data_IF_092240285111
#
_entry.id   IF_092240285111
#
_cell.length_a   1.000
_cell.length_b   1.000
_cell.length_c   1.000
_cell.angle_alpha   90.00
_cell.angle_beta   90.00
_cell.angle_gamma   90.00
#
_symmetry.space_group_name_H-M   'P 1'
#
loop_
_entity.id
_entity.type
_entity.pdbx_description
1 polymer ?
#
# COMPACT_ATOMS: atom_id res chain seq x y z
N UNK A 1 -11.83 -11.80 16.18
CA UNK A 1 -10.89 -12.60 15.86
C UNK A 1 -10.46 -12.33 13.97
N UNK A 2 -11.39 -12.42 13.69
CA UNK A 2 -11.18 -12.17 12.01
C UNK A 2 -10.91 -10.87 11.21
N UNK A 3 -10.94 -9.70 12.23
CA UNK A 3 -10.89 -8.41 12.06
C UNK A 3 -9.06 -8.41 12.35
N UNK A 4 -8.97 -8.60 13.52
CA UNK A 4 -7.23 -9.18 14.08
C UNK A 4 -6.43 -9.73 12.64
N UNK A 5 -7.11 -10.56 11.78
CA UNK A 5 -5.92 -10.95 10.98
C UNK A 5 -6.31 -10.30 9.79
N UNK A 6 -7.63 -10.26 9.22
CA UNK A 6 -7.36 -9.03 7.98
C UNK A 6 -6.45 -7.75 8.69
N UNK A 7 -6.68 -7.16 9.63
CA UNK A 7 -5.43 -5.71 9.79
C UNK A 7 -4.00 -6.40 9.85
N UNK A 8 -3.73 -7.51 10.60
CA UNK A 8 -2.42 -8.68 10.50
C UNK A 8 -1.78 -8.69 9.18
N UNK A 9 -2.40 -8.86 8.33
CA UNK A 9 -2.42 -9.53 6.86
C UNK A 9 -2.06 -8.27 6.13
N UNK A 10 -3.10 -7.17 6.29
CA UNK A 10 -2.47 -5.78 5.77
C UNK A 10 -1.66 -5.65 6.31
N UNK A 11 -1.23 -5.19 7.67
CA UNK A 11 0.42 -4.92 8.32
C UNK A 11 1.18 -5.45 7.37
N UNK A 12 1.32 -6.86 7.50
CA UNK A 12 2.53 -7.41 6.79
C UNK A 12 2.55 -7.37 5.36
N UNK A 13 1.38 -6.84 4.63
CA UNK A 13 1.52 -6.95 2.94
C UNK A 13 2.24 -5.22 2.98
N UNK A 14 1.90 -4.46 3.61
CA UNK A 14 2.40 -2.79 3.55
C UNK A 14 3.91 -3.10 4.19
N UNK A 15 4.51 -3.27 5.26
CA UNK A 15 5.65 -4.05 5.83
C UNK A 15 6.47 -4.56 4.67
N UNK A 16 6.07 -5.71 3.68
CA UNK A 16 6.79 -6.29 2.73
C UNK A 16 7.30 -5.22 1.36
N UNK A 17 5.89 -4.72 1.09
CA UNK A 17 6.05 -3.40 0.34
C UNK A 17 7.37 -2.35 0.49
N UNK A 18 7.14 -2.18 1.78
CA UNK A 18 7.80 -1.32 2.97
C UNK A 18 9.67 -1.45 2.73
N UNK A 19 9.43 -2.99 2.61
CA UNK A 19 11.56 -3.61 2.66
C UNK A 19 11.38 -3.31 1.26
N UNK A 20 10.60 -3.56 -0.16
CA UNK A 20 11.11 -3.15 -1.53
C UNK A 20 11.17 -1.77 -1.39
N UNK A 21 10.27 -1.33 -0.96
CA UNK A 21 11.09 0.66 -1.32
C UNK A 21 11.88 1.14 -0.34
N UNK A 22 12.21 0.22 0.76
CA UNK A 22 13.47 0.88 1.17
C UNK A 22 14.57 0.78 0.56
N UNK A 23 14.68 -0.65 -0.25
CA UNK A 23 15.70 -0.95 -0.35
C UNK A 23 16.04 0.24 -2.40
N UNK A 24 14.55 0.71 -2.63
CA UNK A 24 14.69 1.30 -4.06
C UNK A 24 15.35 3.02 -3.09
N UNK A 25 14.94 3.55 -2.21
CA UNK A 25 15.56 4.31 -1.50
C UNK A 25 16.87 4.45 -0.80
N UNK A 26 18.05 3.47 -1.39
CA UNK A 26 18.86 2.76 -0.76
C UNK A 26 19.91 3.42 -2.74
N UNK A 27 19.45 2.69 -3.69
CA UNK A 27 19.61 2.73 -5.12
C UNK A 27 20.09 4.35 -5.47
N UNK A 28 19.56 5.16 -4.63
CA UNK A 28 19.72 5.95 -5.26
C UNK A 28 19.62 7.43 -4.52
N UNK A 29 21.26 8.08 -4.35
CA UNK A 29 20.96 9.34 -3.35
C UNK A 29 20.07 10.60 -3.26
N UNK A 30 19.33 10.73 -4.60
CA UNK A 30 18.36 11.86 -4.87
C UNK A 30 17.44 11.30 -4.16
N UNK A 31 16.56 9.44 -4.05
CA UNK A 31 15.22 8.97 -3.64
C UNK A 31 15.85 8.84 -2.07
N UNK A 32 17.39 9.11 -1.58
CA UNK A 32 17.23 8.66 0.16
C UNK A 32 16.52 9.53 0.98
N UNK A 33 15.92 8.62 2.23
CA UNK A 33 15.22 8.96 3.22
C UNK A 33 15.79 8.65 4.35
N UNK A 34 15.42 9.44 5.44
CA UNK A 34 16.12 8.57 6.84
C UNK A 34 15.20 7.62 7.22
N UNK A 35 15.57 7.00 7.56
CA UNK A 35 15.36 5.28 8.16
C UNK A 35 14.19 5.51 9.25
N UNK A 36 14.39 6.61 9.79
CA UNK A 36 12.40 7.45 10.89
C UNK A 36 11.05 6.99 10.06
N UNK A 37 11.60 7.53 8.57
CA UNK A 37 10.41 7.44 7.53
C UNK A 37 9.29 6.30 7.20
N UNK A 38 10.18 5.46 7.74
CA UNK A 38 9.72 3.71 7.08
C UNK A 38 9.09 3.75 8.10
N UNK A 39 8.92 3.31 9.30
CA UNK A 39 8.15 3.35 10.54
C UNK A 39 6.64 3.85 10.27
N UNK A 40 6.67 5.34 10.12
CA UNK A 40 5.95 6.15 9.76
C UNK A 40 5.23 5.80 8.65
N UNK A 41 5.85 5.51 7.50
CA UNK A 41 4.90 4.46 6.46
C UNK A 41 4.37 3.49 6.25
N UNK A 42 4.75 3.00 7.01
CA UNK A 42 4.39 1.79 7.50
C UNK A 42 2.71 1.89 8.40
N UNK A 43 2.64 2.53 9.54
CA UNK A 43 1.49 2.73 9.94
C UNK A 43 0.41 3.52 9.07
N UNK A 44 0.85 4.84 8.20
CA UNK A 44 0.08 5.34 7.56
C UNK A 44 -0.68 4.26 6.58
N UNK A 45 0.49 3.43 5.82
CA UNK A 45 0.49 2.45 4.80
C UNK A 45 -0.99 1.26 5.02
N UNK A 46 -0.74 1.09 6.14
CA UNK A 46 -1.30 -0.13 6.80
C UNK A 46 -2.83 0.48 7.30
N UNK A 47 -2.91 1.99 7.86
CA UNK A 47 -4.54 2.91 8.31
C UNK A 47 -5.08 2.81 6.89
N UNK A 48 -4.51 3.21 6.06
CA UNK A 48 -5.06 3.70 4.92
C UNK A 48 -5.66 2.54 3.81
N UNK A 49 -4.66 1.57 3.57
CA UNK A 49 -5.30 -0.06 3.04
C UNK A 49 -6.07 -0.33 3.99
N UNK A 50 -6.31 -0.33 5.28
CA UNK A 50 -7.53 -0.60 6.00
C UNK A 50 -8.93 -0.39 5.64
N UNK A 51 -8.63 1.35 6.02
CA UNK A 51 -9.87 2.18 5.50
C UNK A 51 -10.47 1.86 4.16
N UNK A 52 -9.55 1.46 2.97
CA UNK A 52 -9.81 1.24 1.82
C UNK A 52 -10.89 0.25 1.64
N UNK A 53 -9.83 -0.93 2.17
CA UNK A 53 -10.92 -2.64 2.24
C UNK A 53 -11.30 -1.90 3.09
N UNK A 54 -11.73 -1.21 3.91
CA UNK A 54 -13.71 -1.15 4.45
C UNK A 54 -14.82 -0.53 3.98
N UNK A 55 -14.18 0.40 3.18
CA UNK A 55 -14.87 1.48 1.79
C UNK A 55 -15.42 0.90 0.65
N UNK A 56 -14.59 -0.19 0.25
CA UNK A 56 -14.45 -0.77 -1.07
C UNK A 56 -15.35 -2.29 -0.50
N UNK A 57 -14.91 -3.14 0.24
CA UNK A 57 -15.22 -4.67 0.79
C UNK A 57 -16.64 -5.08 0.21
N UNK A 58 -17.57 -4.31 0.13
CA UNK A 58 -18.54 -4.78 -0.58
C UNK A 58 -18.78 -4.78 -1.99
N UNK A 59 -17.95 -4.45 -2.90
CA UNK A 59 -17.26 -4.22 -4.19
C UNK A 59 -16.56 -5.34 -4.68
N UNK A 60 -15.37 -5.80 -3.93
CA UNK A 60 -13.96 -6.86 -3.97
C UNK A 60 -14.38 -7.82 -3.49
N UNK A 61 -14.90 -8.33 -5.03
CA UNK A 61 -15.12 -9.89 -5.37
C UNK A 61 -14.05 -10.85 -5.76
N UNK A 62 -13.21 -10.79 -5.95
CA UNK A 62 -11.60 -11.42 -6.62
C UNK A 62 -10.37 -10.77 -5.30
N UNK A 63 -9.53 -11.77 -5.33
CA UNK A 63 -8.47 -11.41 -4.87
C UNK A 63 -7.44 -10.19 -5.61
N UNK A 64 -7.95 -10.01 -6.67
CA UNK A 64 -6.92 -9.20 -7.66
C UNK A 64 -7.51 -7.69 -7.04
N UNK A 65 -8.81 -7.80 -6.86
CA UNK A 65 -9.85 -6.63 -6.43
C UNK A 65 -9.34 -6.10 -5.40
N UNK A 66 -8.97 -7.14 -4.17
CA UNK A 66 -8.39 -7.28 -3.38
C UNK A 66 -7.09 -6.50 -3.15
N UNK A 67 -6.40 -7.07 -3.80
CA UNK A 67 -4.91 -6.66 -4.06
C UNK A 67 -4.85 -5.32 -4.32
N UNK A 68 -5.18 -4.99 -5.37
CA UNK A 68 -5.72 -3.45 -5.76
C UNK A 68 -5.94 -2.60 -5.16
N UNK A 69 -6.77 -2.51 -4.45
CA UNK A 69 -7.97 -1.95 -3.23
C UNK A 69 -6.94 -1.70 -1.68
N UNK A 70 -6.31 -2.50 -1.21
CA UNK A 70 -4.82 -2.57 -0.50
C UNK A 70 -3.87 -1.76 -0.44
N UNK A 71 -3.54 -1.70 -2.36
CA UNK A 71 -1.92 -1.49 -2.52
C UNK A 71 -2.40 0.28 -3.19
N UNK A 72 -3.69 0.24 -3.60
CA UNK A 72 -3.78 1.74 -4.43
C UNK A 72 -4.23 2.88 -3.17
N UNK A 73 -5.18 2.30 -2.16
CA UNK A 73 -5.46 3.65 -1.55
C UNK A 73 -4.41 4.54 -1.01
N UNK A 74 -3.66 3.73 -0.10
CA UNK A 74 -2.70 4.12 0.13
C UNK A 74 -1.38 5.37 -0.59
N UNK A 75 -0.95 4.59 -1.94
CA UNK A 75 -0.60 5.32 -2.96
C UNK A 75 -1.75 6.63 -3.33
N UNK A 76 -2.70 6.21 -3.72
CA UNK A 76 -3.70 7.44 -4.04
C UNK A 76 -3.57 8.48 -3.20
N UNK A 77 -3.72 8.46 -1.85
CA UNK A 77 -3.94 9.37 -0.94
C UNK A 77 -2.68 10.12 -0.23
N UNK A 78 -1.44 9.52 -0.52
CA UNK A 78 0.04 9.84 -1.05
C UNK A 78 -0.27 10.55 -1.36
N UNK A 79 -0.34 10.40 -3.04
CA UNK A 79 -0.51 11.35 -3.79
C UNK A 79 -1.09 12.66 -4.17
N UNK A 80 -2.65 12.52 -3.48
CA UNK A 80 -3.43 13.71 -3.28
C UNK A 80 -2.91 14.66 -2.29
N UNK A 81 -2.16 14.15 -1.07
CA UNK A 81 -0.75 14.56 0.06
C UNK A 81 0.31 15.60 -0.89
N UNK A 82 0.75 14.91 -1.87
CA UNK A 82 2.14 15.39 -2.67
C UNK A 82 1.49 16.62 -3.16
N UNK A 83 0.37 16.30 -4.25
CA UNK A 83 -0.24 17.51 -5.03
C UNK A 83 -0.92 18.51 -4.17
N UNK A 84 -1.20 18.50 -3.01
CA UNK A 84 -1.84 19.59 -2.16
C UNK A 84 -0.31 20.53 -1.79
N UNK A 85 0.55 19.86 -1.50
CA UNK A 85 2.28 19.79 -1.36
C UNK A 85 2.82 20.96 -2.18
N UNK A 86 2.28 20.55 -3.54
CA UNK A 86 3.16 21.41 -4.58
C UNK A 86 4.28 20.62 -5.00
N UNK A 87 4.26 19.48 -4.85
CA UNK A 87 5.48 18.92 -5.40
C UNK A 87 4.71 18.20 -7.11
N UNK A 88 6.00 18.26 -8.02
CA UNK A 88 5.69 18.29 -9.26
C UNK A 88 4.82 17.23 -9.90
N UNK A 89 3.87 17.65 -11.07
CA UNK A 89 3.23 16.64 -11.19
C UNK A 89 3.10 15.17 -11.68
N UNK A 90 4.19 15.38 -12.91
CA UNK A 90 4.93 14.43 -13.50
C UNK A 90 5.86 13.30 -12.55
N UNK A 91 6.32 14.08 -11.57
CA UNK A 91 6.55 13.14 -10.45
C UNK A 91 5.66 12.34 -9.72
N UNK A 92 5.07 13.03 -9.57
CA UNK A 92 3.84 13.06 -7.87
C UNK A 92 3.20 11.50 -8.93
N UNK A 93 2.66 11.37 -9.93
CA UNK A 93 2.16 10.44 -11.07
C UNK A 93 3.03 9.27 -11.79
N UNK A 94 3.93 9.27 -12.22
CA UNK A 94 5.04 8.56 -12.90
C UNK A 94 5.52 7.59 -11.78
N UNK A 95 6.40 8.66 -10.85
CA UNK A 95 7.57 8.07 -9.86
C UNK A 95 6.85 7.85 -8.78
N UNK A 96 6.19 8.30 -8.14
CA UNK A 96 5.36 7.93 -6.90
C UNK A 96 4.17 6.86 -7.34
N UNK A 97 3.12 7.35 -7.54
CA UNK A 97 1.84 6.69 -7.70
C UNK A 97 2.36 5.20 -8.72
N UNK A 98 2.91 4.79 -9.64
CA UNK A 98 3.56 3.82 -10.25
C UNK A 98 3.92 3.24 -9.40
N UNK A 99 5.32 3.46 -8.82
CA UNK A 99 6.04 3.05 -8.27
C UNK A 99 5.72 2.84 -6.98
N UNK A 100 5.38 3.46 -6.31
CA UNK A 100 4.32 2.79 -4.90
C UNK A 100 3.25 1.83 -4.95
N UNK A 101 2.71 2.09 -6.06
CA UNK A 101 1.90 0.83 -6.39
C UNK A 101 2.45 -0.27 -6.62
N UNK A 102 2.95 -0.40 -7.98
CA UNK A 102 3.96 -1.93 -7.98
C UNK A 102 4.50 -2.22 -6.75
N UNK A 103 5.62 -1.74 -5.83
CA UNK A 103 6.23 -2.50 -4.77
C UNK A 103 4.99 -2.96 -4.07
N UNK A 104 3.98 -2.36 -3.87
CA UNK A 104 2.91 -2.74 -2.63
C UNK A 104 2.25 -4.20 -3.16
N UNK A 105 1.94 -4.08 -4.46
CA UNK A 105 0.84 -4.75 -5.27
C UNK A 105 1.12 -6.26 -5.46
N UNK A 106 2.76 -6.39 -5.43
CA UNK A 106 3.30 -7.97 -5.43
C UNK A 106 2.93 -8.65 -4.35
N UNK A 107 3.54 -8.02 -3.01
CA UNK A 107 2.90 -8.61 -1.66
C UNK A 107 1.34 -9.27 -1.49
N UNK A 108 1.22 -7.70 -1.89
CA UNK A 108 -0.48 -7.78 -1.74
C UNK A 108 -1.18 -9.18 -2.10
N UNK A 109 -0.62 -9.00 -3.74
CA UNK A 109 -1.48 -10.23 -4.88
C UNK A 109 -1.36 -11.68 -4.03
N UNK A 110 -0.02 -12.17 -3.71
CA UNK A 110 0.34 -13.19 -3.65
C UNK A 110 -0.57 -13.54 -1.73
N UNK A 111 -0.69 -12.66 -1.04
CA UNK A 111 -1.33 -13.13 0.37
C UNK A 111 -2.53 -12.10 0.07
N UNK A 112 -3.02 -12.18 -0.68
CA UNK A 112 -4.83 -12.07 -1.22
C UNK A 112 -4.68 -13.00 -1.65
N UNK A 113 -4.53 -13.74 -2.70
CA UNK A 113 -4.92 -15.09 -3.43
C UNK A 113 -4.98 -15.82 -2.32
N UNK A 114 -3.44 -16.07 -1.60
CA UNK A 114 -3.48 -17.37 -0.45
C UNK A 114 -4.73 -17.18 0.93
N UNK A 115 -4.98 -16.01 1.14
CA UNK A 115 -6.12 -15.43 2.35
C UNK A 115 -7.19 -15.00 1.81
N UNK A 116 -7.92 -15.51 0.39
CA UNK A 116 -8.80 -15.02 0.31
C UNK A 116 -9.50 -14.82 1.21
N UNK A 117 -10.18 -15.95 1.46
CA UNK A 117 -11.19 -16.66 2.81
C UNK A 117 -11.37 -15.81 4.09
N UNK A 118 -10.10 -15.14 4.20
CA UNK A 118 -9.98 -14.34 5.32
C UNK A 118 -11.12 -12.83 5.30
N UNK A 119 -11.13 -12.42 3.89
CA UNK A 119 -11.19 -10.68 3.29
C UNK A 119 -12.41 -10.73 2.79
N UNK A 120 -12.47 -12.05 1.93
CA UNK A 120 -13.80 -11.96 0.77
C UNK A 120 -15.04 -12.70 2.23
N UNK A 121 -15.82 -12.47 2.81
CA UNK A 121 -16.98 -12.52 3.33
C UNK A 121 -17.54 -13.63 2.09
N UNK A 122 -17.61 -15.16 2.46
CA UNK A 122 -19.12 -15.71 1.56
C UNK A 122 -20.40 -15.32 2.32
#
# INVERSE_FOLDING_TARGET
MIWLKRIGLILIIISLGTVIDYIVHQMDARFSVPFEYFPHKIFYGALWAFVGYLVFRKFITTHFALATVISATPAVILQAMYFIQHHLLGWVTVFFLLGHFLMFILPAYFICKKYKSVFLDQ
#
